data_IF_677896160765
#
_entry.id   IF_677896160765
#
_cell.length_a   1.000
_cell.length_b   1.000
_cell.length_c   1.000
_cell.angle_alpha   90.00
_cell.angle_beta   90.00
_cell.angle_gamma   90.00
#
_symmetry.space_group_name_H-M   'P 1'
#
loop_
_entity.id
_entity.type
_entity.pdbx_description
1 polymer ?
#
# COMPACT_ATOMS: atom_id res chain seq x y z
N UNK A 1 -0.75 -29.08 -0.03
CA UNK A 1 -0.60 -28.33 0.41
C UNK A 1 0.33 -27.58 -0.77
N UNK A 2 0.02 -26.11 -0.89
CA UNK A 2 0.57 -25.62 -2.26
C UNK A 2 2.06 -25.48 -2.50
N UNK A 3 2.52 -25.56 -3.88
CA UNK A 3 4.32 -25.67 -3.85
C UNK A 3 4.84 -24.40 -3.29
N UNK A 4 5.80 -24.52 -2.72
CA UNK A 4 7.07 -23.54 -1.80
C UNK A 4 6.47 -22.47 -2.74
N UNK A 5 7.34 -22.44 -3.92
CA UNK A 5 7.68 -21.31 -4.69
C UNK A 5 6.20 -20.60 -5.27
N UNK A 6 5.13 -20.86 -4.77
CA UNK A 6 3.76 -19.91 -4.97
C UNK A 6 3.63 -18.80 -3.12
N UNK A 7 4.46 -19.90 -2.15
CA UNK A 7 4.19 -19.02 -1.19
C UNK A 7 4.98 -17.95 -1.16
N UNK A 8 6.50 -18.28 -1.50
CA UNK A 8 7.46 -17.27 -1.71
C UNK A 8 7.19 -16.42 -3.29
N UNK A 9 6.37 -16.56 -3.70
CA UNK A 9 6.09 -16.09 -5.02
C UNK A 9 4.77 -14.67 -4.71
N UNK A 10 3.91 -15.18 -3.40
CA UNK A 10 2.75 -14.16 -3.04
C UNK A 10 3.41 -13.74 -1.92
N UNK A 11 4.92 -13.84 -1.19
CA UNK A 11 5.62 -13.26 0.38
C UNK A 11 6.51 -11.90 -0.58
N UNK A 12 7.45 -12.18 -1.71
CA UNK A 12 7.46 -11.49 -2.36
C UNK A 12 6.81 -10.43 -3.12
N UNK A 13 5.19 -10.36 -3.28
CA UNK A 13 4.79 -9.30 -3.92
C UNK A 13 4.51 -7.88 -3.10
N UNK A 14 5.43 -8.20 -1.40
CA UNK A 14 5.28 -7.23 -0.65
C UNK A 14 6.82 -6.39 -0.21
N UNK A 15 7.58 -6.69 -1.49
CA UNK A 15 8.71 -6.28 -1.58
C UNK A 15 8.81 -4.61 -2.05
N UNK A 16 7.93 -4.58 -3.26
CA UNK A 16 7.99 -2.93 -4.20
C UNK A 16 6.74 -2.27 -3.00
N UNK A 17 5.53 -2.47 -2.26
CA UNK A 17 4.46 -1.63 -1.56
C UNK A 17 5.60 -1.25 -0.74
N UNK A 18 6.27 -2.36 -0.05
CA UNK A 18 6.89 -1.54 1.56
C UNK A 18 8.00 -0.40 0.74
N UNK A 19 8.59 -1.17 -0.16
CA UNK A 19 10.09 -0.45 -0.90
C UNK A 19 9.57 1.33 -1.29
N UNK A 20 8.37 1.22 -2.41
CA UNK A 20 7.79 3.08 -2.48
C UNK A 20 6.72 3.12 -0.99
N UNK A 21 6.46 2.54 -0.57
CA UNK A 21 5.72 3.28 0.89
C UNK A 21 6.81 3.44 1.90
N UNK A 22 8.20 2.89 2.09
CA UNK A 22 9.32 3.80 2.54
C UNK A 22 9.72 4.77 1.99
N UNK A 23 9.64 4.74 0.44
CA UNK A 23 10.36 6.10 0.02
C UNK A 23 9.43 6.78 -0.02
N UNK A 24 7.75 6.77 0.33
CA UNK A 24 6.72 8.09 0.78
C UNK A 24 6.67 8.28 1.69
N UNK A 25 7.17 7.76 2.51
CA UNK A 25 7.19 7.87 4.36
C UNK A 25 8.76 8.81 4.51
N UNK A 26 9.55 8.83 3.84
CA UNK A 26 10.79 9.12 4.00
C UNK A 26 10.57 10.73 3.19
N UNK A 27 9.93 10.72 2.35
CA UNK A 27 9.78 11.87 1.28
C UNK A 27 9.44 13.39 1.93
N UNK A 28 8.31 12.67 2.89
CA UNK A 28 8.46 14.30 4.05
C UNK A 28 9.93 15.06 4.90
N UNK A 29 10.85 14.18 4.88
CA UNK A 29 11.73 14.91 4.88
C UNK A 29 12.89 15.32 3.90
N UNK A 30 12.52 14.54 3.23
CA UNK A 30 13.40 15.32 1.86
C UNK A 30 12.54 16.36 1.26
N UNK A 31 11.66 16.53 1.72
CA UNK A 31 10.66 18.19 1.24
C UNK A 31 10.82 19.00 1.92
N UNK A 32 10.92 18.47 3.57
CA UNK A 32 11.34 19.51 4.64
C UNK A 32 12.92 20.32 4.54
N UNK A 33 14.09 19.19 4.36
CA UNK A 33 15.50 18.62 4.61
C UNK A 33 15.98 20.01 3.06
N UNK A 34 15.70 18.82 1.98
CA UNK A 34 16.25 19.19 0.99
C UNK A 34 15.65 20.30 0.15
N UNK A 35 14.41 20.45 0.11
CA UNK A 35 13.01 21.23 -0.87
C UNK A 35 12.96 22.60 -0.54
N UNK A 36 13.04 22.45 0.99
CA UNK A 36 12.81 24.03 1.65
C UNK A 36 11.11 24.17 1.75
N UNK A 37 10.22 22.97 1.83
CA UNK A 37 8.69 22.92 2.38
C UNK A 37 8.55 22.86 3.95
N UNK A 38 7.71 24.08 3.79
CA UNK A 38 7.30 24.21 5.66
C UNK A 38 6.95 23.59 6.36
N UNK A 39 7.74 23.34 7.44
CA UNK A 39 8.09 22.54 8.64
C UNK A 39 6.71 22.33 8.81
N UNK A 40 5.60 23.48 9.72
CA UNK A 40 4.28 23.45 10.04
C UNK A 40 3.49 22.76 9.38
N UNK A 41 3.38 22.85 8.19
CA UNK A 41 2.24 22.89 7.70
C UNK A 41 2.48 21.35 6.83
N UNK A 42 3.62 20.73 6.92
CA UNK A 42 4.07 19.25 6.13
C UNK A 42 3.66 18.19 8.02
N UNK A 43 3.81 18.94 9.00
CA UNK A 43 3.59 18.40 10.21
C UNK A 43 1.83 17.85 10.36
N UNK A 44 0.90 19.23 9.70
CA UNK A 44 -0.21 19.17 9.76
C UNK A 44 -0.56 18.10 8.53
N UNK A 45 -0.17 18.20 7.53
CA UNK A 45 -0.15 16.77 6.65
C UNK A 45 0.00 15.47 6.64
N UNK A 46 1.46 15.79 7.43
CA UNK A 46 1.86 14.03 8.33
C UNK A 46 0.34 13.91 9.24
N UNK A 47 0.55 14.77 10.30
CA UNK A 47 -1.08 14.24 10.95
C UNK A 47 -2.41 13.99 10.64
N UNK A 48 -2.70 14.85 9.25
CA UNK A 48 -3.96 14.36 8.37
C UNK A 48 -3.51 13.02 7.74
N UNK A 49 -2.51 12.56 7.04
CA UNK A 49 -2.43 11.05 6.40
C UNK A 49 -2.07 10.01 6.92
N UNK A 50 -1.71 10.16 8.76
CA UNK A 50 -1.81 9.22 9.41
C UNK A 50 -3.28 8.53 10.08
N UNK A 51 -3.83 9.62 9.95
CA UNK A 51 -5.83 9.59 9.90
C UNK A 51 -5.99 8.95 8.99
N UNK A 52 -5.64 8.89 7.63
CA UNK A 52 -6.20 8.73 6.57
C UNK A 52 -5.24 6.98 6.32
N UNK A 53 -4.28 6.75 6.39
CA UNK A 53 -4.11 5.15 6.46
C UNK A 53 -5.47 4.54 7.19
N UNK A 54 -5.65 4.43 8.57
CA UNK A 54 -6.98 3.26 9.04
C UNK A 54 -8.06 3.83 7.91
N UNK A 55 -8.57 5.17 7.66
CA UNK A 55 -9.86 4.80 7.04
C UNK A 55 -9.65 4.64 5.10
N UNK A 56 -8.12 4.72 4.73
CA UNK A 56 -7.98 3.97 3.58
C UNK A 56 -8.09 2.88 3.14
N UNK A 57 -7.54 1.71 4.40
CA UNK A 57 -7.61 0.36 4.95
C UNK A 57 -9.23 0.01 4.56
N UNK A 58 -9.75 0.51 5.50
CA UNK A 58 -11.05 0.22 5.69
C UNK A 58 -12.21 0.17 4.36
N UNK A 59 -11.98 1.38 3.87
CA UNK A 59 -12.53 1.62 2.22
C UNK A 59 -11.99 0.57 1.25
N UNK A 60 -10.48 0.13 1.12
CA UNK A 60 -10.08 -0.72 0.27
C UNK A 60 -10.76 -2.03 0.43
N UNK A 61 -10.84 -1.96 1.92
CA UNK A 61 -11.08 -3.66 1.96
C UNK A 61 -12.94 -3.94 1.40
N UNK A 62 -13.77 -2.88 1.78
CA UNK A 62 -15.16 -2.42 1.59
C UNK A 62 -15.30 -2.40 -0.03
N UNK A 63 -14.67 -2.06 -0.81
CA UNK A 63 -14.43 -1.72 -1.92
C UNK A 63 -14.25 -2.96 -3.18
N UNK A 64 -13.02 -3.61 -2.29
CA UNK A 64 -12.42 -4.75 -3.15
C UNK A 64 -13.80 -5.78 -3.42
N UNK A 65 -14.86 -5.97 -2.09
CA UNK A 65 -15.41 -6.74 -2.15
C UNK A 65 -17.06 -6.38 -3.52
N UNK A 66 -16.90 -4.96 -3.38
CA UNK A 66 -18.29 -4.89 -4.62
C UNK A 66 -17.69 -5.41 -5.78
N UNK A 67 -16.77 -5.71 -6.46
CA UNK A 67 -16.39 -6.36 -7.43
C UNK A 67 -16.65 -5.08 -8.82
N UNK A 68 -15.53 -3.99 -8.47
CA UNK A 68 -15.95 -2.93 -8.94
C UNK A 68 -15.22 -2.79 -10.84
N UNK A 69 -13.96 -3.98 -10.22
CA UNK A 69 -13.21 -3.91 -11.84
C UNK A 69 -13.79 -5.11 -12.43
N UNK A 70 -15.03 -5.50 -12.05
CA UNK A 70 -14.85 -7.00 -12.79
C UNK A 70 -15.59 -6.37 -14.66
N UNK A 71 -16.05 -5.44 -15.17
CA UNK A 71 -16.13 -5.05 -16.14
C UNK A 71 -14.94 -5.04 -16.80
N UNK A 72 -14.11 -5.00 -16.73
CA UNK A 72 -12.87 -4.85 -17.38
C UNK A 72 -12.69 -6.26 -17.16
N UNK A 73 -12.16 -6.74 -16.52
CA UNK A 73 -11.59 -8.12 -15.47
C UNK A 73 -12.47 -9.26 -15.16
N UNK A 74 -13.10 -10.56 -16.19
CA UNK A 74 -13.76 -11.47 -16.20
C UNK A 74 -13.14 -12.44 -14.79
N UNK A 75 -14.14 -12.52 -13.63
CA UNK A 75 -13.87 -12.98 -12.62
C UNK A 75 -13.26 -14.90 -13.11
N UNK A 76 -13.68 -15.25 -14.42
CA UNK A 76 -13.05 -16.49 -14.60
C UNK A 76 -12.22 -16.71 -15.25
N UNK A 77 -11.55 -15.61 -15.08
CA UNK A 77 -9.70 -15.23 -15.29
C UNK A 77 -9.40 -14.99 -14.99
N UNK A 78 -9.23 -13.56 -14.21
CA UNK A 78 -8.67 -12.79 -12.88
C UNK A 78 -8.85 -13.16 -11.59
N UNK A 79 -9.77 -13.90 -11.20
CA UNK A 79 -10.45 -13.90 -9.62
C UNK A 79 -10.54 -12.51 -9.95
N UNK A 80 -10.63 -12.41 -7.91
CA UNK A 80 -11.01 -10.86 -7.43
C UNK A 80 -10.40 -10.33 -7.45
N UNK A 81 -8.77 -11.14 -6.70
CA UNK A 81 -7.46 -9.65 -6.20
C UNK A 81 -7.02 -9.64 -7.14
N UNK A 82 -6.59 -10.04 -8.26
CA UNK A 82 -5.69 -10.02 -9.12
C UNK A 82 -5.58 -8.51 -10.01
N UNK A 83 -7.24 -8.49 -10.39
CA UNK A 83 -7.17 -6.37 -11.03
C UNK A 83 -7.25 -5.81 -9.85
N UNK A 84 -7.22 -6.11 -8.91
CA UNK A 84 -7.20 -4.63 -7.61
C UNK A 84 -5.47 -4.76 -7.53
N UNK A 85 -4.98 -5.58 -7.49
CA UNK A 85 -3.47 -5.95 -6.91
C UNK A 85 -2.76 -5.15 -8.60
N UNK A 86 -3.03 -5.88 -9.62
CA UNK A 86 -2.54 -4.99 -10.73
C UNK A 86 -2.65 -3.19 -11.33
N UNK A 87 -3.97 -3.15 -11.02
CA UNK A 87 -4.34 -1.95 -11.31
C UNK A 87 -3.77 -0.75 -10.28
N UNK A 88 -3.81 -0.95 -9.27
CA UNK A 88 -2.94 -0.30 -8.08
C UNK A 88 -1.84 -0.05 -7.89
N UNK A 89 -0.51 -1.55 -8.49
CA UNK A 89 0.45 -1.15 -8.72
C UNK A 89 0.48 -0.76 -9.71
N UNK A 90 0.32 -0.27 -11.02
CA UNK A 90 0.72 0.51 -11.88
C UNK A 90 0.12 2.08 -11.61
N UNK A 91 -0.60 1.91 -10.27
CA UNK A 91 -0.71 3.67 -10.20
C UNK A 91 0.41 3.63 -8.99
N UNK A 92 1.18 2.65 -8.40
CA UNK A 92 2.21 3.17 -7.69
C UNK A 92 3.20 3.64 -7.61
N UNK A 93 3.52 2.68 -9.02
CA UNK A 93 4.93 3.16 -9.92
C UNK A 93 4.49 4.03 -10.93
N UNK A 94 3.56 4.78 -10.90
CA UNK A 94 3.95 6.27 -11.06
C UNK A 94 3.46 7.32 -10.23
N UNK A 95 2.91 6.74 -9.27
CA UNK A 95 2.70 7.73 -7.91
C UNK A 95 4.16 8.01 -7.02
N UNK A 96 5.61 6.66 -7.65
CA UNK A 96 6.42 7.01 -6.42
C UNK A 96 7.06 7.50 -7.37
N UNK A 97 7.12 7.60 -8.55
CA UNK A 97 7.67 8.47 -9.35
C UNK A 97 7.50 9.99 -9.45
N UNK A 98 6.00 10.15 -9.14
CA UNK A 98 5.85 12.12 -8.92
C UNK A 98 5.85 12.89 -7.95
N UNK A 99 5.90 11.75 -6.62
CA UNK A 99 6.18 12.20 -5.41
C UNK A 99 7.59 12.79 -5.16
N UNK A 100 8.80 12.00 -6.29
CA UNK A 100 10.18 13.06 -6.00
C UNK A 100 10.58 14.16 -7.16
N UNK A 101 9.45 14.35 -7.96
CA UNK A 101 9.77 15.04 -9.19
C UNK A 101 8.28 16.36 -9.36
N UNK A 102 8.29 17.14 -7.81
CA UNK A 102 7.26 18.20 -7.87
C UNK A 102 7.62 19.54 -9.20
N UNK A 103 6.72 19.95 -9.51
CA UNK A 103 7.02 20.93 -11.06
C UNK A 103 7.42 22.22 -10.50
N UNK A 104 7.44 22.49 -9.28
CA UNK A 104 7.69 23.54 -8.43
C UNK A 104 8.26 23.52 -6.60
N UNK A 105 9.24 23.89 -6.61
CA UNK A 105 9.96 24.54 -5.45
C UNK A 105 9.22 25.26 -4.33
N UNK A 106 8.61 25.67 -4.32
CA UNK A 106 7.65 26.85 -4.01
C UNK A 106 7.00 26.18 -2.81
N UNK A 107 7.48 26.32 -1.22
CA UNK A 107 6.92 25.55 0.29
C UNK A 107 5.97 25.11 0.36
N UNK A 108 4.52 26.56 -0.33
CA UNK A 108 2.97 25.61 0.07
C UNK A 108 2.94 24.71 -1.23
N UNK A 109 3.43 24.56 -2.71
CA UNK A 109 3.10 23.93 -3.23
C UNK A 109 3.83 22.28 -3.23
N UNK A 110 5.16 22.65 -2.64
CA UNK A 110 5.14 20.83 -2.30
C UNK A 110 4.59 20.48 -0.83
N UNK A 111 4.08 21.18 -0.23
CA UNK A 111 3.36 20.52 0.69
C UNK A 111 1.64 20.12 0.45
N UNK A 112 1.25 20.96 -1.01
CA UNK A 112 0.19 19.89 -1.73
C UNK A 112 0.46 18.97 -2.24
N UNK A 113 1.56 19.41 -2.81
CA UNK A 113 2.32 17.81 -3.92
C UNK A 113 2.25 16.89 -2.85
N UNK A 114 2.97 16.76 -1.82
CA UNK A 114 3.05 15.93 -0.70
C UNK A 114 1.64 15.32 -0.37
N UNK A 115 1.00 16.13 0.19
CA UNK A 115 -0.46 15.88 0.60
C UNK A 115 -1.10 15.22 -0.19
N UNK A 116 -1.17 15.24 -1.38
CA UNK A 116 -1.76 14.49 -3.20
C UNK A 116 -1.24 13.45 -2.94
N UNK A 117 0.42 13.28 -3.23
CA UNK A 117 0.36 11.81 -3.36
C UNK A 117 0.67 10.86 -2.28
N UNK A 118 1.10 11.37 -1.04
CA UNK A 118 0.89 10.80 0.23
C UNK A 118 -0.40 9.86 -0.05
N UNK A 119 -1.48 10.70 0.07
CA UNK A 119 -3.09 10.55 0.37
C UNK A 119 -3.26 9.15 -0.20
N UNK A 120 -2.80 9.70 -1.90
CA UNK A 120 -3.23 8.25 -2.95
C UNK A 120 -2.28 7.56 -2.45
N UNK A 121 -1.36 7.43 -2.27
CA UNK A 121 0.06 6.50 -1.95
C UNK A 121 -0.64 5.62 -0.74
N UNK A 122 -1.61 6.01 0.44
CA UNK A 122 -2.16 5.56 1.53
C UNK A 122 -3.47 5.23 0.76
N UNK A 123 -4.06 5.37 -0.18
CA UNK A 123 -5.31 4.44 -0.63
C UNK A 123 -4.51 3.41 -1.64
N UNK A 124 -3.54 3.61 -1.90
CA UNK A 124 -2.84 2.30 -2.77
C UNK A 124 -2.25 1.28 -1.99
N UNK A 125 -1.68 1.67 -1.38
CA UNK A 125 -1.14 0.77 -0.07
C UNK A 125 -2.02 -0.41 0.81
N UNK A 126 -3.28 0.23 0.75
CA UNK A 126 -4.65 -0.24 1.02
C UNK A 126 -4.86 -0.78 0.85
N UNK A 127 -5.05 -0.40 -0.56
CA UNK A 127 -5.75 -1.62 -1.56
C UNK A 127 -4.84 -2.49 -1.65
N UNK A 128 -3.39 -2.73 -1.91
CA UNK A 128 -2.27 -3.85 -2.10
C UNK A 128 -2.49 -4.76 -1.33
N UNK A 129 -2.14 -4.08 0.89
CA UNK A 129 -1.70 -4.79 1.61
C UNK A 129 -3.58 -5.67 1.79
N UNK A 130 -4.67 -5.15 1.67
CA UNK A 130 -5.71 -6.11 1.93
C UNK A 130 -5.97 -6.92 1.07
N UNK A 131 -5.35 -6.57 -0.31
CA UNK A 131 -5.38 -7.59 -1.62
C UNK A 131 -4.50 -8.84 -1.28
N UNK A 132 -3.46 -8.66 -0.90
CA UNK A 132 -2.24 -9.71 -0.35
C UNK A 132 -3.26 -10.47 0.80
N UNK A 133 -3.37 -9.71 2.01
CA UNK A 133 -4.08 -10.16 3.02
C UNK A 133 -5.35 -11.05 2.94
N UNK A 134 -6.26 -10.67 2.27
CA UNK A 134 -7.25 -11.69 1.56
C UNK A 134 -6.66 -12.56 0.47
N UNK A 135 -5.46 -12.48 -0.06
CA UNK A 135 -5.52 -13.55 -0.68
C UNK A 135 -4.71 -14.67 -0.26
N UNK A 136 -4.03 -14.32 0.45
CA UNK A 136 -3.37 -14.81 1.40
C UNK A 136 -3.95 -15.79 2.55
N UNK A 137 -5.48 -15.46 3.09
CA UNK A 137 -6.22 -16.28 3.44
C UNK A 137 -6.45 -17.11 2.68
N UNK A 138 -6.94 -16.87 1.44
CA UNK A 138 -8.02 -17.45 0.27
C UNK A 138 -6.85 -19.06 -0.11
N UNK A 139 -6.26 -18.74 -0.21
CA UNK A 139 -4.85 -19.46 -1.39
C UNK A 139 -4.45 -20.59 0.05
N UNK A 140 -4.42 -19.90 1.29
CA UNK A 140 -4.06 -20.99 2.72
C UNK A 140 -4.84 -21.35 3.66
N UNK A 141 -5.69 -22.12 3.32
CA UNK A 141 -6.33 -22.00 4.65
C UNK A 141 -5.91 -22.48 5.98
N UNK A 142 -5.05 -23.28 6.31
CA UNK A 142 -4.51 -24.17 6.83
C UNK A 142 -3.86 -22.81 7.83
N UNK A 143 -4.17 -22.89 9.26
CA UNK A 143 -3.06 -22.00 10.56
C UNK A 143 -1.15 -21.95 9.93
N UNK A 144 -0.69 -23.37 9.67
CA UNK A 144 0.57 -23.72 9.73
C UNK A 144 1.09 -23.38 7.93
N UNK A 145 0.29 -23.41 7.29
CA UNK A 145 0.66 -22.30 5.33
C UNK A 145 0.64 -21.25 5.97
N UNK A 146 -0.59 -20.54 6.66
CA UNK A 146 -0.54 -19.32 6.88
C UNK A 146 0.91 -18.51 7.13
N UNK A 147 0.72 -19.27 8.55
CA UNK A 147 2.27 -19.02 9.29
C UNK A 147 3.41 -18.91 8.57
N UNK A 148 3.69 -19.86 7.52
CA UNK A 148 5.07 -20.31 7.05
C UNK A 148 5.19 -19.38 5.67
N UNK A 149 3.83 -18.70 5.30
CA UNK A 149 3.88 -17.62 4.08
C UNK A 149 4.36 -16.24 5.51
N UNK A 150 4.11 -16.57 6.44
CA UNK A 150 4.06 -14.97 7.12
C UNK A 150 5.61 -15.02 7.57
N UNK A 151 6.23 -15.87 7.56
CA UNK A 151 7.64 -15.88 8.06
C UNK A 151 8.51 -15.21 6.87
N UNK A 152 7.98 -15.67 6.01
CA UNK A 152 8.62 -14.86 4.70
C UNK A 152 8.29 -13.97 4.32
N UNK A 153 7.30 -13.30 4.58
CA UNK A 153 6.63 -12.03 4.79
C UNK A 153 7.42 -11.01 5.49
N UNK A 154 7.93 -11.08 6.41
CA UNK A 154 8.43 -10.41 7.30
C UNK A 154 10.09 -10.30 6.89
N UNK A 155 10.56 -11.26 6.11
CA UNK A 155 12.12 -11.30 5.73
C UNK A 155 11.68 -10.47 4.42
N UNK A 156 10.60 -10.78 3.54
CA UNK A 156 10.72 -9.77 2.18
C UNK A 156 10.61 -8.44 2.64
N UNK A 157 9.41 -7.93 3.74
CA UNK A 157 9.07 -6.88 4.43
C UNK A 157 10.88 -6.09 4.83
N UNK A 158 11.18 -7.10 5.35
CA UNK A 158 12.65 -6.31 5.40
C UNK A 158 13.24 -5.75 4.46
N UNK A 159 13.34 -6.61 3.33
CA UNK A 159 14.11 -6.37 2.02
C UNK A 159 13.29 -4.97 1.18
N UNK A 160 12.25 -5.32 1.82
CA UNK A 160 11.29 -4.03 0.89
C UNK A 160 11.51 -2.77 1.39
N UNK A 161 11.58 -2.49 2.84
CA UNK A 161 11.79 -1.05 3.70
C UNK A 161 13.20 -0.61 3.38
N UNK A 162 14.56 -1.92 3.33
CA UNK A 162 15.87 -1.24 2.75
C UNK A 162 16.06 -0.97 1.50
N UNK A 163 15.56 -1.29 0.83
CA UNK A 163 15.16 -1.41 -0.67
C UNK A 163 14.59 0.17 -1.12
N UNK A 164 13.71 0.58 -0.15
CA UNK A 164 13.03 1.97 -0.04
C UNK A 164 13.81 3.18 0.89
N UNK A 165 14.63 2.64 2.04
CA UNK A 165 14.86 3.34 3.11
C UNK A 165 16.57 3.68 2.18
N UNK A 166 17.27 3.21 1.43
CA UNK A 166 18.91 3.50 1.38
C UNK A 166 18.79 4.22 0.08
N UNK A 167 17.76 4.67 -0.85
CA UNK A 167 17.83 5.95 -1.96
C UNK A 167 17.11 6.92 -1.03
N UNK A 168 16.45 6.88 -0.11
CA UNK A 168 15.75 7.91 0.56
C UNK A 168 17.26 8.50 1.16
N UNK A 169 17.80 7.70 1.82
CA UNK A 169 18.75 8.00 2.43
C UNK A 169 20.20 8.61 1.87
N UNK A 170 19.61 8.89 0.73
CA UNK A 170 20.90 9.20 -0.31
C UNK A 170 20.33 10.32 -0.79
N UNK A 171 18.42 10.91 -0.64
CA UNK A 171 18.37 11.87 -1.15
C UNK A 171 18.37 12.59 -0.32
N UNK A 172 18.39 12.02 0.88
CA UNK A 172 18.73 13.12 2.20
C UNK A 172 19.70 14.03 2.33
N UNK A 173 20.87 13.11 2.05
CA UNK A 173 22.44 13.33 1.85
C UNK A 173 22.54 14.50 0.62
N UNK A 174 21.65 14.86 -0.15
CA UNK A 174 21.82 15.87 -1.80
C UNK A 174 20.22 15.40 -2.66
N UNK A 175 19.51 16.25 -2.60
CA UNK A 175 18.45 15.75 -3.62
C UNK A 175 18.37 17.03 -4.68
N UNK A 176 19.33 16.59 -5.22
CA UNK A 176 19.38 17.42 -6.50
C UNK A 176 18.58 17.13 -7.49
N UNK A 177 18.01 17.76 -8.55
CA UNK A 177 16.76 17.02 -9.57
C UNK A 177 17.59 15.76 -9.87
N UNK A 178 19.16 15.63 -10.59
CA UNK A 178 19.34 14.58 -11.16
C UNK A 178 19.50 13.29 -10.43
N UNK A 179 19.58 13.39 -8.51
CA UNK A 179 19.46 12.17 -7.98
C UNK A 179 18.14 12.13 -7.89
N UNK A 180 16.90 13.14 -7.54
CA UNK A 180 15.71 12.84 -7.64
C UNK A 180 14.79 11.78 -8.58
N UNK A 181 15.43 11.99 -9.90
CA UNK A 181 15.39 11.56 -11.31
C UNK A 181 15.61 10.01 -11.33
N UNK A 182 16.95 9.72 -10.98
CA UNK A 182 17.69 8.47 -10.53
C UNK A 182 16.84 8.33 -9.54
N UNK A 183 16.58 8.12 -8.65
CA UNK A 183 15.90 7.51 -7.51
C UNK A 183 14.20 7.43 -7.78
N UNK A 184 13.44 8.36 -8.56
CA UNK A 184 11.89 7.86 -9.37
C UNK A 184 12.24 6.84 -9.97
N UNK A 185 13.15 6.73 -11.02
CA UNK A 185 13.28 5.71 -12.06
C UNK A 185 13.37 4.58 -11.67
N UNK A 186 14.48 4.41 -10.27
CA UNK A 186 14.71 3.13 -9.65
C UNK A 186 13.42 2.63 -9.24
N UNK A 187 12.37 3.32 -8.46
CA UNK A 187 11.34 2.85 -7.57
C UNK A 187 10.50 2.73 -8.78
N UNK A 188 9.95 3.30 -9.75
CA UNK A 188 9.18 2.91 -10.62
C UNK A 188 9.59 1.74 -11.50
N UNK A 189 10.96 1.05 -11.68
CA UNK A 189 11.28 -0.50 -11.82
C UNK A 189 11.16 -1.35 -10.80
N UNK A 190 11.41 -0.62 -9.36
CA UNK A 190 11.22 -1.95 -8.59
C UNK A 190 10.04 -1.99 -8.29
N UNK A 191 8.57 -1.09 -8.21
CA UNK A 191 7.33 -1.19 -8.34
C UNK A 191 6.88 -2.44 -9.07
N UNK A 192 7.42 -2.28 -10.51
CA UNK A 192 6.97 -3.05 -11.81
C UNK A 192 7.53 -4.60 -11.02
N UNK A 193 8.47 -4.81 -10.72
CA UNK A 193 8.94 -6.27 -10.56
C UNK A 193 8.05 -7.01 -9.98
N UNK A 194 7.41 -6.44 -8.75
CA UNK A 194 6.51 -7.39 -8.23
C UNK A 194 5.01 -8.02 -8.95
N UNK A 195 4.51 -7.35 -10.15
CA UNK A 195 4.27 -7.99 -11.43
C UNK A 195 4.31 -9.22 -11.40
N UNK A 196 5.25 -9.96 -11.17
CA UNK A 196 5.87 -11.58 -11.61
C UNK A 196 4.81 -12.33 -10.43
N UNK A 197 4.50 -11.60 -9.47
CA UNK A 197 3.77 -12.22 -8.48
C UNK A 197 2.24 -12.51 -8.70
N UNK A 198 1.86 -11.59 -9.57
CA UNK A 198 0.60 -11.27 -10.20
C UNK A 198 -0.14 -12.85 -10.59
N UNK A 199 0.16 -13.92 -11.06
CA UNK A 199 0.05 -15.47 -11.52
C UNK A 199 -0.67 -15.79 -10.50
N UNK A 200 0.25 -15.83 -8.99
CA UNK A 200 -0.37 -16.24 -7.65
C UNK A 200 -2.01 -15.44 -7.43
N UNK A 201 -1.90 -14.19 -7.80
CA UNK A 201 -3.64 -13.61 -7.25
C UNK A 201 -4.33 -14.20 -8.39
N UNK A 202 -4.19 -14.73 -9.19
CA UNK A 202 -4.94 -14.83 -10.30
C UNK A 202 -5.56 -16.20 -9.70
N UNK A 203 -4.83 -17.13 -8.87
CA UNK A 203 -5.37 -18.46 -8.26
C UNK A 203 -6.40 -18.01 -7.06
N UNK A 204 -6.90 -16.66 -6.77
CA UNK A 204 -7.33 -16.38 -5.29
C UNK A 204 -8.80 -16.28 -5.84
N UNK A 205 -9.74 -17.06 -5.75
CA UNK A 205 -10.70 -17.03 -6.29
C UNK A 205 -12.19 -17.61 -5.76
N UNK A 206 -12.07 -16.92 -4.47
CA UNK A 206 -13.18 -17.29 -3.76
C UNK A 206 -14.02 -16.49 -3.90
N UNK A 207 -15.33 -17.14 -4.04
CA UNK A 207 -16.81 -16.35 -4.59
C UNK A 207 -17.05 -15.61 -3.31
N UNK A 208 -18.19 -14.52 -3.85
CA UNK A 208 -18.67 -13.26 -3.35
C UNK A 208 -19.49 -14.08 -2.12
N UNK A 209 -19.58 -13.81 -0.97
CA UNK A 209 -20.44 -13.85 -0.02
C UNK A 209 -21.64 -12.76 -0.51
N UNK A 210 -23.01 -13.03 -0.93
CA UNK A 210 -23.97 -12.27 -1.28
C UNK A 210 -24.68 -11.29 -0.02
N UNK A 211 -24.22 -12.27 1.29
CA UNK A 211 -24.65 -11.34 2.34
C UNK A 211 -24.25 -10.00 2.53
N UNK A 212 -22.35 -10.36 2.50
CA UNK A 212 -21.75 -9.21 2.47
C UNK A 212 -21.69 -7.78 1.44
N UNK A 213 -22.71 -8.03 0.14
CA UNK A 213 -22.70 -7.11 -0.52
C UNK A 213 -23.90 -6.06 0.20
N UNK A 214 -24.94 -6.80 0.67
CA UNK A 214 -26.00 -5.63 1.10
C UNK A 214 -25.73 -4.76 2.13
N UNK A 215 -24.66 -4.82 2.73
CA UNK A 215 -24.30 -3.76 3.98
C UNK A 215 -24.10 -2.60 3.46
N UNK A 216 -24.77 -1.66 3.97
CA UNK A 216 -23.93 -0.18 3.63
C UNK A 216 -23.04 0.44 4.68
N UNK A 217 -21.80 1.06 4.12
CA UNK A 217 -20.79 1.44 4.75
C UNK A 217 -20.76 1.83 5.96
N UNK A 218 -21.94 2.86 6.32
CA UNK A 218 -22.37 3.20 7.53
C UNK A 218 -22.47 2.30 8.59
N UNK A 219 -23.58 1.33 8.18
CA UNK A 219 -23.82 -0.16 9.23
C UNK A 219 -22.84 -1.20 9.36
N UNK A 220 -21.86 -1.07 8.57
CA UNK A 220 -20.37 -2.07 8.67
C UNK A 220 -19.99 -1.18 9.78
N UNK A 221 -19.42 0.07 9.58
CA UNK A 221 -18.74 0.75 10.69
C UNK A 221 -19.33 1.02 11.84
N UNK A 222 -20.42 0.77 12.12
CA UNK A 222 -21.03 1.17 13.17
C UNK A 222 -21.31 -0.30 14.13
N UNK A 223 -21.23 -1.15 12.98
CA UNK A 223 -21.27 -2.32 13.57
C UNK A 223 -19.98 -2.95 14.55
N UNK A 224 -18.87 -2.36 13.52
CA UNK A 224 -17.17 -2.98 14.39
C UNK A 224 -16.99 -1.84 15.07
N UNK A 225 -17.91 -0.58 15.44
CA UNK A 225 -17.59 0.62 16.38
C UNK A 225 -17.98 -0.35 17.82
N UNK A 226 -19.57 -0.94 17.16
CA UNK A 226 -19.91 -1.73 18.42
C UNK A 226 -18.92 -2.74 19.56
N UNK A 227 -18.21 -3.71 18.11
CA UNK A 227 -17.48 -4.69 18.92
C UNK A 227 -16.13 -4.81 19.81
N UNK A 228 -16.09 -4.84 21.16
CA UNK A 228 -15.44 -4.16 22.51
C UNK A 228 -14.04 -4.63 21.88
N UNK A 229 -13.45 -4.89 20.88
CA UNK A 229 -12.41 -5.26 20.86
C UNK A 229 -11.70 -4.36 19.74
N UNK A 230 -12.97 -3.55 18.80
CA UNK A 230 -12.42 -2.73 18.44
C UNK A 230 -12.42 -1.17 19.24
N UNK A 231 -13.52 -1.23 19.75
CA UNK A 231 -13.09 0.04 20.73
C UNK A 231 -11.64 0.39 21.80
N UNK A 232 -11.70 -1.38 22.26
CA UNK A 232 -9.87 -1.72 23.44
C UNK A 232 -9.07 -0.83 22.46
N UNK A 233 -8.60 -1.88 21.26
CA UNK A 233 -7.62 -1.37 19.91
C UNK A 233 -7.65 0.21 20.30
N UNK A 234 -8.67 0.53 19.62
CA UNK A 234 -8.69 2.39 19.38
C UNK A 234 -8.35 3.21 20.69
N UNK A 235 -8.79 2.87 22.03
CA UNK A 235 -8.05 3.24 23.41
C UNK A 235 -6.73 3.34 23.38
N UNK A 236 -6.44 1.76 23.16
CA UNK A 236 -4.96 1.26 23.37
C UNK A 236 -4.16 2.12 22.75
N UNK A 237 -4.60 2.38 21.44
CA UNK A 237 -3.76 3.57 20.31
C UNK A 237 -3.73 5.04 20.44
N UNK A 238 -4.73 5.11 21.35
CA UNK A 238 -4.69 6.33 21.92
C UNK A 238 -4.06 6.69 22.68
N UNK A 239 -3.65 5.98 24.05
CA UNK A 239 -2.69 6.00 25.03
C UNK A 239 -0.96 5.33 24.68
N UNK A 240 -0.79 5.26 23.49
CA UNK A 240 0.46 5.11 23.08
C UNK A 240 1.08 6.55 22.30
#
# INVERSE_FOLDING_TARGET
GHRWWHKVGLATSLISPLACGTAVFFAKDVYILEMGADVQMMGVVGAALSVWGPISAYLAGFTMERSLLARCFPFARWGRRAPWFLTHWLAMSAATFAVYMPPSVQPHFLCGWYSFWGALMGWILSVLFNCFEAARAELYPTKEERSEVESVVKVTAGCGNTLGGVPSAILMAGATFGARAAASTLFLFVALISLVSLPVFRMARQEHDPAKLEGSLFREMRNLLGQGACRHLMCYRLME
#
